data_IF_146072357454
#
_entry.id   IF_146072357454
#
_cell.length_a   1.000
_cell.length_b   1.000
_cell.length_c   1.000
_cell.angle_alpha   90.00
_cell.angle_beta   90.00
_cell.angle_gamma   90.00
#
_symmetry.space_group_name_H-M   'P 1'
#
loop_
_entity.id
_entity.type
_entity.pdbx_description
1 polymer ?
#
# COMPACT_ATOMS: atom_id res chain seq x y z
N UNK A 1 10.93 -2.11 20.85
CA UNK A 1 11.12 -2.03 19.26
C UNK A 1 9.96 -1.75 17.89
N UNK A 2 8.93 -2.72 18.08
CA UNK A 2 8.05 -2.86 17.06
C UNK A 2 6.69 -1.88 17.40
N UNK A 3 6.73 -1.26 18.15
CA UNK A 3 5.98 0.48 18.63
C UNK A 3 5.94 1.31 17.77
N UNK A 4 5.73 1.26 16.54
CA UNK A 4 6.14 2.55 15.28
C UNK A 4 5.30 3.75 15.45
N UNK A 5 3.94 3.37 15.81
CA UNK A 5 3.02 4.23 16.11
C UNK A 5 3.01 5.48 17.20
N UNK A 6 3.73 4.89 18.01
CA UNK A 6 3.97 6.32 19.23
C UNK A 6 4.98 7.06 18.75
N UNK A 7 6.06 7.04 17.58
CA UNK A 7 6.73 8.15 16.77
C UNK A 7 6.11 8.72 15.87
N UNK A 8 5.45 7.69 15.43
CA UNK A 8 4.59 8.11 14.21
C UNK A 8 3.53 9.33 14.62
N UNK A 9 2.82 8.98 15.79
CA UNK A 9 1.64 9.72 16.51
C UNK A 9 2.84 11.43 16.78
N UNK A 10 3.70 11.21 16.81
CA UNK A 10 4.59 12.29 17.54
C UNK A 10 5.14 13.61 15.75
N UNK A 11 5.00 13.07 14.88
CA UNK A 11 5.32 13.72 13.74
C UNK A 11 4.21 13.94 13.05
N UNK A 12 2.77 12.91 13.34
CA UNK A 12 1.33 13.55 12.74
C UNK A 12 0.95 15.01 13.76
N UNK A 13 1.41 14.80 14.97
CA UNK A 13 1.15 16.38 16.06
C UNK A 13 1.66 17.25 15.44
N UNK A 14 3.37 16.98 14.81
CA UNK A 14 4.17 18.22 14.74
C UNK A 14 3.57 19.16 13.57
N UNK A 15 2.97 18.18 11.73
CA UNK A 15 2.17 18.26 10.83
C UNK A 15 0.99 18.10 10.87
N UNK A 16 0.23 18.42 11.81
CA UNK A 16 -1.28 18.40 12.00
C UNK A 16 -1.88 19.87 10.84
N UNK A 17 -1.60 20.69 11.28
CA UNK A 17 -1.61 21.84 10.41
C UNK A 17 -1.83 22.16 9.11
N UNK A 18 -0.95 20.21 8.36
CA UNK A 18 -0.96 20.45 6.83
C UNK A 18 -1.87 19.38 6.35
N UNK A 19 -3.04 18.68 7.09
CA UNK A 19 -4.09 17.88 7.54
C UNK A 19 -3.70 16.93 6.21
N UNK A 20 -2.68 16.00 6.73
CA UNK A 20 -2.39 14.99 5.40
C UNK A 20 -3.09 13.94 5.55
N UNK A 21 -3.13 13.86 4.45
CA UNK A 21 -4.77 12.17 4.47
C UNK A 21 -4.03 11.26 2.99
N UNK A 22 -4.44 10.31 3.59
CA UNK A 22 -3.57 8.91 3.32
C UNK A 22 -4.88 8.09 2.85
N UNK A 23 -4.63 7.15 1.79
CA UNK A 23 -5.26 6.05 1.69
C UNK A 23 -4.57 5.21 1.08
N UNK A 24 -4.64 3.91 1.98
CA UNK A 24 -3.56 2.30 1.08
C UNK A 24 -4.71 1.46 0.58
N UNK A 25 -3.68 0.72 -0.42
CA UNK A 25 -4.46 0.12 -1.50
C UNK A 25 -3.55 -1.18 -1.04
N UNK A 26 -4.12 -2.35 -0.31
CA UNK A 26 -3.42 -3.44 0.61
C UNK A 26 -3.88 -4.47 0.16
N UNK A 27 -2.97 -5.29 -1.20
CA UNK A 27 -2.83 -6.45 -1.68
C UNK A 27 -2.87 -7.30 -0.72
N UNK A 28 -2.88 -8.67 -0.85
CA UNK A 28 -2.84 -9.57 -0.47
C UNK A 28 -3.47 -10.89 -1.26
N UNK A 29 -2.62 -12.47 -0.75
CA UNK A 29 -3.31 -13.79 -1.72
C UNK A 29 -3.79 -14.58 -0.19
N UNK A 30 -4.71 -15.18 -0.67
CA UNK A 30 -5.26 -16.15 -0.12
C UNK A 30 -4.34 -17.42 -0.68
N UNK A 31 -3.98 -18.15 1.01
CA UNK A 31 -3.24 -19.58 0.66
C UNK A 31 -4.25 -20.62 1.36
N UNK A 32 -3.75 -21.62 0.73
CA UNK A 32 -4.14 -23.08 2.03
C UNK A 32 -3.33 -23.57 2.86
N UNK A 33 -3.86 -24.15 4.33
CA UNK A 33 -2.63 -24.39 5.65
C UNK A 33 -1.56 -25.11 5.09
N UNK A 34 -1.44 -25.30 3.65
CA UNK A 34 -0.38 -26.37 2.52
C UNK A 34 0.73 -24.96 2.26
N UNK A 35 -0.19 -24.13 2.51
CA UNK A 35 1.12 -22.66 1.77
C UNK A 35 0.74 -22.62 0.25
N UNK A 36 0.19 -23.18 0.10
CA UNK A 36 -0.20 -23.38 -1.84
C UNK A 36 -1.08 -22.06 -1.71
N UNK A 37 -1.35 -21.62 -3.38
CA UNK A 37 -2.70 -20.50 -2.97
C UNK A 37 -3.95 -21.27 -3.50
N UNK A 38 -4.46 -20.51 -2.85
CA UNK A 38 -6.29 -21.14 -2.97
C UNK A 38 -6.88 -21.27 -3.62
N UNK A 39 -7.37 -22.75 -4.20
CA UNK A 39 -8.43 -22.75 -5.73
C UNK A 39 -6.99 -23.37 -6.69
N UNK A 40 -5.73 -23.28 -6.12
CA UNK A 40 -4.96 -23.72 -7.40
C UNK A 40 -4.95 -25.07 -7.71
N UNK A 41 -4.87 -25.61 -8.59
CA UNK A 41 -4.50 -27.11 -9.02
C UNK A 41 -3.59 -27.73 -8.46
N UNK A 42 -3.88 -28.71 -7.35
CA UNK A 42 -3.06 -29.97 -6.46
C UNK A 42 -1.87 -29.74 -7.45
N UNK A 43 -0.54 -29.29 -6.96
CA UNK A 43 0.95 -29.36 -7.42
C UNK A 43 0.80 -28.65 -8.87
N UNK A 44 0.05 -27.85 -9.34
CA UNK A 44 -0.27 -27.38 -10.38
C UNK A 44 -0.02 -26.03 -10.23
N UNK A 45 -0.60 -25.25 -11.51
CA UNK A 45 -0.27 -23.55 -11.38
C UNK A 45 -1.70 -23.70 -12.76
N UNK A 46 -2.99 -22.57 -12.30
CA UNK A 46 -3.93 -22.35 -12.83
C UNK A 46 -3.26 -21.43 -14.23
N UNK A 47 -4.36 -21.08 -15.62
CA UNK A 47 -3.82 -20.30 -16.24
C UNK A 47 -3.14 -19.27 -15.98
N UNK A 48 -2.22 -18.93 -17.68
CA UNK A 48 -1.60 -17.57 -17.45
C UNK A 48 -2.36 -16.54 -17.12
N UNK A 49 -2.00 -15.21 -16.34
CA UNK A 49 -2.74 -14.22 -15.80
C UNK A 49 -3.39 -13.32 -16.94
N UNK A 50 -4.33 -12.66 -16.46
CA UNK A 50 -5.39 -12.15 -17.42
C UNK A 50 -6.93 -11.90 -17.08
N UNK A 51 -7.36 -13.01 -17.07
CA UNK A 51 -8.79 -13.17 -16.79
C UNK A 51 -9.45 -12.85 -15.31
N UNK A 52 -7.92 -12.84 -14.49
CA UNK A 52 -8.43 -12.95 -13.14
C UNK A 52 -8.74 -11.38 -12.45
N UNK A 53 -8.04 -10.72 -13.30
CA UNK A 53 -8.11 -8.75 -12.37
C UNK A 53 -9.37 -8.60 -12.89
N UNK A 54 -10.32 -7.92 -11.67
CA UNK A 54 -11.51 -8.11 -11.42
C UNK A 54 -12.87 -8.82 -12.12
N UNK A 55 -12.31 -9.69 -11.94
CA UNK A 55 -13.26 -11.36 -13.12
C UNK A 55 -14.34 -11.62 -11.79
N UNK A 56 -15.12 -12.25 -12.96
CA UNK A 56 -16.77 -13.19 -12.50
C UNK A 56 -16.70 -14.77 -12.86
N UNK A 57 -16.98 -15.42 -11.80
CA UNK A 57 -17.24 -17.09 -12.84
C UNK A 57 -16.40 -17.89 -11.94
N UNK A 58 -16.57 -18.98 -11.25
CA UNK A 58 -16.04 -20.18 -10.88
C UNK A 58 -14.34 -20.41 -11.13
N UNK A 59 -14.33 -20.26 -12.65
CA UNK A 59 -13.19 -19.94 -13.08
C UNK A 59 -12.02 -19.28 -12.98
N UNK A 60 -12.58 -17.78 -12.88
CA UNK A 60 -11.63 -16.70 -12.52
C UNK A 60 -11.75 -16.25 -11.21
N UNK A 61 -12.60 -16.51 -10.08
CA UNK A 61 -12.56 -16.20 -8.75
C UNK A 61 -12.29 -17.18 -8.03
N UNK A 62 -11.52 -16.93 -6.88
CA UNK A 62 -11.44 -17.78 -6.09
C UNK A 62 -11.16 -17.03 -4.43
N UNK A 63 -12.21 -17.31 -3.66
CA UNK A 63 -12.40 -17.16 -2.12
C UNK A 63 -13.39 -15.66 -1.78
N UNK A 64 -14.13 -15.56 -2.95
CA UNK A 64 -15.00 -13.84 -2.94
C UNK A 64 -15.60 -13.59 -1.17
N UNK A 65 -16.08 -15.27 -1.03
CA UNK A 65 -16.63 -15.23 0.17
C UNK A 65 -15.86 -14.46 1.45
N UNK A 66 -14.56 -14.80 1.41
CA UNK A 66 -13.89 -14.22 2.21
C UNK A 66 -13.65 -12.30 2.37
N UNK A 67 -13.72 -12.19 0.74
CA UNK A 67 -13.96 -10.60 0.71
C UNK A 67 -15.00 -9.90 0.79
N UNK A 68 -16.24 -10.48 0.30
CA UNK A 68 -17.61 -10.34 0.99
C UNK A 68 -17.55 -10.37 2.45
N UNK A 69 -17.26 -11.27 3.20
CA UNK A 69 -17.36 -11.13 4.62
C UNK A 69 -16.33 -10.15 5.39
N UNK A 70 -15.32 -9.78 4.75
CA UNK A 70 -13.95 -9.03 5.34
C UNK A 70 -14.99 -7.72 5.18
N UNK A 71 -15.40 -7.42 4.00
CA UNK A 71 -15.87 -6.02 3.54
C UNK A 71 -16.98 -5.52 4.42
N UNK A 72 -17.98 -6.36 4.75
CA UNK A 72 -19.14 -5.54 6.00
C UNK A 72 -19.18 -5.94 7.32
N UNK A 73 -17.55 -7.03 7.35
CA UNK A 73 -17.00 -6.85 8.68
C UNK A 73 -16.47 -5.70 9.00
N UNK A 74 -15.67 -5.09 8.47
CA UNK A 74 -14.76 -3.69 8.50
C UNK A 74 -15.66 -2.71 8.26
N UNK A 75 -17.15 -2.82 7.43
CA UNK A 75 -18.04 -1.90 7.15
C UNK A 75 -18.64 -1.70 8.21
N UNK A 76 -19.05 -2.73 9.60
CA UNK A 76 -19.82 -2.52 10.87
C UNK A 76 -18.69 -2.25 12.03
N UNK A 77 -17.90 -2.36 11.87
CA UNK A 77 -16.49 -2.36 12.58
C UNK A 77 -16.11 -0.78 12.79
N UNK A 78 -16.69 0.14 11.29
CA UNK A 78 -16.27 1.09 11.30
C UNK A 78 -14.83 1.58 10.64
N UNK A 79 -14.39 0.62 10.39
CA UNK A 79 -13.06 0.41 9.40
C UNK A 79 -13.49 1.58 8.32
N UNK A 80 -12.70 2.36 7.95
CA UNK A 80 -13.05 3.33 6.85
C UNK A 80 -12.36 2.65 5.23
N UNK A 81 -12.96 1.61 4.93
CA UNK A 81 -12.80 0.55 3.99
C UNK A 81 -13.62 1.40 2.65
N UNK A 82 -12.87 1.54 1.99
CA UNK A 82 -13.49 2.46 0.45
C UNK A 82 -13.77 1.43 -0.36
N UNK A 83 -13.49 0.46 -0.77
CA UNK A 83 -13.06 -0.56 -2.04
C UNK A 83 -12.86 -1.58 -2.12
N UNK A 84 -12.94 -2.53 -3.07
CA UNK A 84 -11.90 -4.30 -2.90
C UNK A 84 -11.98 -4.21 -4.61
N UNK A 85 -11.23 -5.02 -4.71
CA UNK A 85 -11.14 -5.58 -6.09
C UNK A 85 -10.71 -6.95 -6.51
N UNK A 86 -10.68 -7.65 -6.73
CA UNK A 86 -9.88 -9.25 -7.60
C UNK A 86 -8.69 -8.31 -8.03
N UNK A 87 -7.41 -9.54 -7.48
CA UNK A 87 -5.95 -8.73 -8.38
C UNK A 87 -5.55 -9.76 -9.44
N UNK A 88 -4.49 -9.47 -10.40
CA UNK A 88 -4.32 -9.89 -11.27
C UNK A 88 -3.69 -11.32 -11.20
N UNK A 89 -3.01 -11.82 -9.91
CA UNK A 89 -2.72 -13.31 -9.68
C UNK A 89 -4.28 -13.80 -9.20
N UNK A 90 -4.84 -14.76 -9.60
CA UNK A 90 -5.56 -15.89 -9.26
C UNK A 90 -5.43 -15.86 -7.78
N UNK A 91 -6.32 -15.42 -6.96
CA UNK A 91 -6.74 -16.22 -5.66
C UNK A 91 -5.65 -14.80 -4.72
N UNK A 92 -5.33 -13.78 -5.63
CA UNK A 92 -5.08 -12.57 -5.28
C UNK A 92 -5.75 -11.35 -5.16
N UNK A 93 -6.26 -10.78 -3.93
CA UNK A 93 -6.90 -9.77 -3.59
C UNK A 93 -6.77 -8.18 -3.40
N UNK A 94 -7.73 -7.04 -3.25
CA UNK A 94 -7.64 -5.72 -2.94
C UNK A 94 -8.05 -5.20 -2.46
N UNK A 95 -7.87 -4.97 -0.98
CA UNK A 95 -8.77 -3.79 -0.25
C UNK A 95 -8.41 -2.61 0.03
N UNK A 96 -9.54 -1.28 -0.20
CA UNK A 96 -8.54 0.10 0.22
C UNK A 96 -9.07 0.75 1.33
N UNK A 97 -8.13 1.66 1.78
CA UNK A 97 -8.73 1.81 3.10
C UNK A 97 -8.47 2.98 3.13
N UNK A 98 -9.41 4.40 3.60
CA UNK A 98 -9.19 5.92 3.53
C UNK A 98 -9.99 6.60 2.71
N UNK A 99 -10.36 7.98 2.80
CA UNK A 99 -9.51 9.02 3.18
C UNK A 99 -9.14 8.23 5.01
N UNK A 100 -7.96 8.51 5.36
CA UNK A 100 -7.49 8.49 6.82
C UNK A 100 -7.08 10.10 7.12
N UNK A 101 -7.24 10.33 8.01
CA UNK A 101 -5.86 11.36 8.42
C UNK A 101 -5.05 11.33 9.33
N UNK A 102 -3.80 11.68 9.03
CA UNK A 102 -2.86 11.75 10.35
C UNK A 102 -2.88 10.09 10.85
N UNK A 103 -2.89 9.70 11.98
CA UNK A 103 -2.51 8.81 12.42
C UNK A 103 -3.62 8.21 12.55
N UNK A 104 -5.01 8.05 12.08
CA UNK A 104 -6.04 7.21 11.76
C UNK A 104 -5.59 5.95 10.42
N UNK A 105 -4.45 6.55 9.91
CA UNK A 105 -4.36 5.41 8.33
C UNK A 105 -3.75 4.04 9.28
N UNK A 106 -2.66 4.29 9.98
CA UNK A 106 -2.52 2.96 10.66
C UNK A 106 -2.94 2.39 11.65
N UNK A 107 -3.87 3.14 12.42
CA UNK A 107 -4.96 2.41 13.07
C UNK A 107 -5.93 1.78 12.37
N UNK A 108 -6.66 2.37 11.37
CA UNK A 108 -7.57 1.87 10.19
C UNK A 108 -6.63 0.66 9.13
N UNK A 109 -5.83 0.33 8.96
CA UNK A 109 -5.60 -0.44 8.21
C UNK A 109 -5.06 -1.80 8.76
N UNK A 110 -3.92 -1.28 10.27
CA UNK A 110 -3.64 -2.28 11.27
C UNK A 110 -5.27 -3.37 11.51
N UNK A 111 -6.35 -2.86 11.79
CA UNK A 111 -7.60 -2.96 12.31
C UNK A 111 -8.35 -3.88 10.90
N UNK A 112 -8.19 -3.45 9.95
CA UNK A 112 -8.99 -4.15 8.57
C UNK A 112 -7.72 -5.23 8.15
N UNK A 113 -6.43 -5.44 8.61
CA UNK A 113 -5.96 -6.45 8.73
C UNK A 113 -6.14 -7.30 9.45
N UNK A 114 -6.24 -7.17 10.60
CA UNK A 114 -6.52 -7.95 11.77
C UNK A 114 -8.15 -8.56 11.29
N UNK A 115 -8.90 -7.79 10.97
CA UNK A 115 -10.35 -8.57 10.43
C UNK A 115 -10.00 -9.24 9.57
N UNK A 116 -9.36 -9.43 8.96
CA UNK A 116 -9.17 -10.13 7.21
C UNK A 116 -8.29 -11.90 7.98
N UNK A 117 -7.61 -11.40 8.87
CA UNK A 117 -6.95 -12.87 9.45
C UNK A 117 -7.86 -13.67 10.26
N UNK A 118 -8.72 -12.63 10.81
CA UNK A 118 -10.06 -13.31 11.68
C UNK A 118 -10.94 -13.71 10.97
N UNK A 119 -11.52 -13.32 10.05
CA UNK A 119 -12.10 -13.72 8.70
C UNK A 119 -11.64 -14.87 8.41
N UNK A 120 -10.58 -15.05 7.56
CA UNK A 120 -9.78 -15.66 7.13
C UNK A 120 -9.36 -17.33 7.87
N UNK A 121 -9.33 -17.24 9.47
CA UNK A 121 -9.81 -18.35 10.09
C UNK A 121 -10.68 -18.86 10.27
N UNK A 122 -11.91 -18.44 10.41
CA UNK A 122 -13.25 -18.90 9.96
C UNK A 122 -12.89 -19.84 9.25
N UNK A 123 -12.50 -19.32 7.81
CA UNK A 123 -12.62 -20.12 6.55
C UNK A 123 -11.71 -21.08 6.35
N UNK A 124 -10.80 -21.34 7.13
CA UNK A 124 -9.34 -22.30 7.49
C UNK A 124 -8.85 -22.06 6.08
N UNK A 125 -8.61 -20.68 5.58
CA UNK A 125 -7.54 -20.27 4.72
C UNK A 125 -6.83 -19.05 5.59
N UNK A 126 -5.32 -19.15 4.52
CA UNK A 126 -4.47 -17.97 5.31
C UNK A 126 -4.31 -16.93 4.09
N UNK A 127 -4.42 -15.67 4.78
CA UNK A 127 -3.91 -14.55 3.73
C UNK A 127 -2.66 -13.88 4.54
N UNK A 128 -1.56 -13.62 3.19
CA UNK A 128 -0.26 -13.79 3.13
C UNK A 128 -0.01 -12.16 2.52
N UNK A 129 0.95 -11.35 3.94
CA UNK A 129 0.98 -10.09 3.21
C UNK A 129 2.06 -10.11 2.47
N UNK A 130 3.08 -11.13 2.55
CA UNK A 130 4.73 -11.25 1.62
C UNK A 130 4.19 -10.34 0.35
N UNK A 131 5.44 -9.40 -0.47
CA UNK A 131 5.34 -9.29 -1.73
C UNK A 131 5.43 -9.98 -2.60
N UNK A 132 5.82 -10.70 -2.52
CA UNK A 132 5.61 -12.15 -3.87
C UNK A 132 5.38 -12.89 -3.07
N UNK A 133 4.14 -13.68 -3.05
CA UNK A 133 3.79 -14.89 -2.58
C UNK A 133 4.47 -16.00 -3.61
N UNK A 134 4.33 -15.78 -4.88
CA UNK A 134 4.59 -17.13 -6.10
C UNK A 134 6.03 -16.35 -6.87
N UNK A 135 6.82 -17.23 -7.24
CA UNK A 135 7.80 -17.08 -7.96
C UNK A 135 7.55 -17.15 -9.37
N UNK A 136 8.74 -16.20 -10.50
CA UNK A 136 8.53 -16.62 -11.65
C UNK A 136 7.09 -15.40 -12.01
N UNK A 137 6.56 -15.98 -13.14
CA UNK A 137 5.46 -14.90 -14.29
C UNK A 137 4.32 -14.62 -13.14
N UNK A 138 4.22 -14.50 -12.07
CA UNK A 138 3.01 -14.01 -11.10
C UNK A 138 3.10 -12.70 -10.13
N UNK A 139 2.50 -11.77 -10.18
CA UNK A 139 2.06 -10.41 -9.33
C UNK A 139 2.73 -10.69 -8.19
N UNK A 140 3.72 -9.28 -7.84
CA UNK A 140 3.50 -9.41 -6.48
C UNK A 140 2.54 -8.98 -5.89
N UNK A 141 2.48 -8.38 -4.71
CA UNK A 141 2.00 -8.17 -3.50
C UNK A 141 1.94 -6.00 -3.15
N UNK A 142 1.73 -5.34 -3.30
CA UNK A 142 1.93 -3.97 -2.70
C UNK A 142 1.28 -3.71 -1.58
N UNK A 143 1.62 -1.90 -1.13
CA UNK A 143 0.43 -1.74 -0.42
C UNK A 143 0.74 -0.06 -0.61
N UNK A 144 0.19 0.19 -1.98
CA UNK A 144 0.30 1.80 -2.35
C UNK A 144 -0.32 2.86 -1.88
N UNK A 145 0.51 3.73 -1.18
CA UNK A 145 0.06 4.65 -0.27
C UNK A 145 -0.32 6.16 -1.53
N UNK A 146 -1.36 6.26 -1.29
CA UNK A 146 -2.27 7.83 -1.93
C UNK A 146 -2.12 8.61 -0.83
N UNK A 147 -1.65 9.90 -0.97
CA UNK A 147 -1.01 10.85 -0.03
C UNK A 147 -1.60 12.67 -0.75
N UNK A 148 -2.25 13.22 0.25
CA UNK A 148 -2.23 14.76 -0.03
C UNK A 148 -2.10 15.69 0.83
N UNK A 149 -2.01 16.78 1.14
CA UNK A 149 -1.88 17.71 2.36
C UNK A 149 -2.57 18.68 1.41
N UNK A 150 -4.03 19.44 2.58
CA UNK A 150 -4.58 20.74 2.27
C UNK A 150 -4.06 21.24 1.45
N UNK A 151 -2.85 21.78 0.65
CA UNK A 151 -2.51 22.65 -0.10
C UNK A 151 -2.33 21.82 -1.33
N UNK A 152 -1.74 20.53 -1.36
CA UNK A 152 -1.97 19.60 -2.63
C UNK A 152 -3.59 19.42 -2.84
N UNK A 153 -4.88 19.31 -2.43
CA UNK A 153 -5.97 19.73 -2.58
C UNK A 153 -6.55 20.39 -3.06
N UNK A 154 -6.14 21.86 -3.03
CA UNK A 154 -6.44 22.90 -3.83
C UNK A 154 -6.26 23.70 -5.04
N UNK A 155 -6.76 24.32 -5.63
CA UNK A 155 -6.95 24.68 -7.29
C UNK A 155 -5.60 25.23 -7.37
N UNK A 156 -4.64 24.58 -7.91
CA UNK A 156 -3.28 24.82 -8.19
C UNK A 156 -2.84 23.95 -6.98
N UNK A 157 -2.72 23.11 -6.76
CA UNK A 157 -2.17 22.01 -5.84
C UNK A 157 -1.13 20.96 -6.54
N UNK A 158 -1.01 21.24 -8.05
CA UNK A 158 -0.18 20.41 -8.37
C UNK A 158 1.43 20.78 -8.01
N UNK A 159 1.63 21.95 -7.89
CA UNK A 159 3.12 22.48 -7.93
C UNK A 159 3.37 22.08 -6.49
N UNK A 160 2.77 21.36 -5.26
CA UNK A 160 3.30 21.17 -4.04
C UNK A 160 2.88 19.76 -4.41
N UNK A 161 2.45 19.00 -4.65
CA UNK A 161 2.58 17.37 -5.09
C UNK A 161 3.78 17.36 -6.04
N UNK A 162 4.45 17.72 -6.93
CA UNK A 162 5.38 17.70 -7.52
C UNK A 162 6.54 17.99 -6.74
N UNK A 163 6.45 19.73 -6.13
CA UNK A 163 7.62 19.87 -5.17
C UNK A 163 7.40 18.24 -3.63
N UNK A 164 6.29 17.59 -3.64
CA UNK A 164 6.75 16.14 -2.42
C UNK A 164 7.32 15.51 -3.05
N UNK A 165 7.09 15.14 -4.51
CA UNK A 165 7.74 14.33 -5.71
C UNK A 165 9.36 14.87 -5.31
N UNK A 166 9.94 15.78 -5.87
CA UNK A 166 11.10 16.21 -5.86
C UNK A 166 12.08 15.74 -4.47
N UNK A 167 11.09 15.95 -3.16
CA UNK A 167 11.76 15.45 -1.94
C UNK A 167 12.02 14.00 -1.75
N UNK A 168 10.63 13.65 -2.04
CA UNK A 168 11.11 11.96 -1.86
C UNK A 168 12.20 11.62 -2.79
N UNK A 169 12.59 11.75 -4.01
CA UNK A 169 13.26 11.36 -5.25
C UNK A 169 14.98 11.13 -4.44
N UNK A 170 15.50 12.25 -3.24
CA UNK A 170 16.38 12.47 -3.24
C UNK A 170 16.53 11.56 -1.74
N UNK A 171 15.05 10.52 -1.44
CA UNK A 171 15.29 10.06 -0.27
C UNK A 171 14.93 8.54 -0.58
N UNK A 172 15.32 7.82 -1.77
CA UNK A 172 14.38 6.86 -2.13
C UNK A 172 14.70 5.91 -1.34
N UNK A 173 16.11 5.90 -0.93
CA UNK A 173 16.80 4.44 -0.45
C UNK A 173 16.21 4.30 1.70
N UNK A 174 16.14 5.39 1.75
CA UNK A 174 15.36 5.64 3.14
C UNK A 174 13.67 4.91 3.01
N UNK A 175 13.65 5.46 2.34
CA UNK A 175 11.84 5.42 2.26
C UNK A 175 12.28 3.46 1.81
N UNK A 176 12.85 2.82 0.82
CA UNK A 176 12.61 1.19 0.80
C UNK A 176 13.57 0.54 2.05
N UNK A 177 13.79 1.60 2.31
CA UNK A 177 14.54 0.60 4.27
C UNK A 177 13.27 0.81 4.72
N UNK A 178 12.11 1.84 5.26
CA UNK A 178 11.11 1.36 5.92
C UNK A 178 9.94 1.05 5.41
N UNK A 179 10.00 0.47 3.69
CA UNK A 179 8.67 0.06 3.26
C UNK A 179 8.29 -1.48 3.35
N UNK A 180 9.14 -2.07 4.19
CA UNK A 180 9.01 -3.15 4.66
C UNK A 180 10.14 -3.90 5.63
N UNK A 181 9.20 -4.79 6.77
CA UNK A 181 9.88 -4.79 8.09
C UNK A 181 11.31 -5.03 8.23
N UNK A 182 11.87 -5.70 6.97
CA UNK A 182 12.91 -6.15 6.85
C UNK A 182 14.01 -4.96 6.21
N UNK A 183 14.17 -3.89 6.06
CA UNK A 183 14.97 -3.13 5.18
C UNK A 183 15.06 -2.99 4.14
N UNK A 184 14.09 -3.49 3.28
CA UNK A 184 14.02 -3.27 1.53
C UNK A 184 14.34 -5.03 1.18
N UNK A 185 14.80 -5.88 1.83
CA UNK A 185 14.62 -6.68 1.56
C UNK A 185 13.25 -7.96 0.82
N UNK A 186 12.14 -8.17 1.57
CA UNK A 186 11.26 -8.55 1.09
C UNK A 186 10.89 -7.75 0.09
N UNK A 187 10.82 -6.58 -0.31
CA UNK A 187 10.50 -5.91 -1.31
C UNK A 187 11.34 -5.88 -2.63
N UNK A 188 12.59 -6.50 -2.39
CA UNK A 188 13.65 -6.43 -3.43
C UNK A 188 12.89 -8.02 -4.81
N UNK A 189 11.97 -8.49 -3.93
CA UNK A 189 11.39 -9.62 -4.64
C UNK A 189 10.46 -9.44 -5.51
N UNK A 190 9.31 -7.52 -5.40
CA UNK A 190 8.78 -7.50 -5.80
C UNK A 190 9.08 -6.85 -6.71
N UNK A 191 9.82 -5.46 -6.60
CA UNK A 191 10.27 -4.94 -7.41
C UNK A 191 11.09 -4.41 -8.29
N UNK A 192 11.16 -5.08 -9.08
CA UNK A 192 12.03 -5.92 -10.21
C UNK A 192 11.81 -4.71 -11.83
N UNK A 193 11.29 -3.79 -11.97
CA UNK A 193 10.62 -2.96 -13.01
C UNK A 193 9.62 -4.26 -14.22
N UNK A 194 9.50 -5.60 -13.58
CA UNK A 194 8.47 -6.32 -13.83
C UNK A 194 7.19 -6.36 -13.61
N UNK A 195 6.14 -6.69 -14.47
CA UNK A 195 4.55 -6.72 -13.45
C UNK A 195 3.47 -5.71 -12.93
N UNK A 196 4.29 -4.56 -13.70
CA UNK A 196 3.63 -3.12 -13.09
C UNK A 196 4.18 -2.90 -11.93
N UNK A 197 5.72 -2.62 -11.88
CA UNK A 197 6.44 -2.71 -10.46
C UNK A 197 7.53 -1.39 -11.03
N UNK A 198 8.27 -0.86 -10.30
CA UNK A 198 9.25 -0.12 -10.88
C UNK A 198 10.64 -1.03 -10.15
N UNK A 199 11.91 -0.75 -10.54
CA UNK A 199 13.18 -0.85 -9.91
C UNK A 199 13.41 -0.74 -8.92
N UNK A 200 13.52 -1.40 -7.67
CA UNK A 200 13.93 -1.14 -6.62
C UNK A 200 15.58 -0.03 -6.54
N UNK A 201 16.13 -0.06 -7.22
CA UNK A 201 17.21 0.59 -7.34
C UNK A 201 17.04 1.92 -8.04
N UNK A 202 16.09 2.51 -8.65
CA UNK A 202 15.50 3.43 -9.49
C UNK A 202 14.32 4.19 -8.77
N UNK A 203 14.42 5.61 -8.68
CA UNK A 203 13.35 6.15 -8.21
C UNK A 203 12.57 6.99 -9.65
N UNK A 204 11.50 6.69 -10.42
CA UNK A 204 10.91 7.36 -11.47
C UNK A 204 9.61 7.93 -10.98
N UNK A 205 9.32 9.31 -11.50
CA UNK A 205 7.52 9.45 -11.50
C UNK A 205 7.07 10.18 -12.38
N UNK A 206 6.05 9.51 -12.58
CA UNK A 206 5.41 10.36 -14.18
C UNK A 206 3.55 10.45 -13.48
N UNK A 207 2.85 11.06 -14.77
CA UNK A 207 1.32 10.74 -14.72
C UNK A 207 0.83 9.77 -15.48
N UNK A 208 0.07 9.16 -14.69
CA UNK A 208 -1.02 7.95 -14.87
C UNK A 208 0.29 6.49 -15.59
N UNK A 209 1.46 6.89 -15.11
CA UNK A 209 2.93 5.87 -15.12
C UNK A 209 2.39 4.60 -14.29
N UNK A 210 1.98 3.44 -14.49
CA UNK A 210 2.04 2.15 -14.02
C UNK A 210 3.50 1.72 -13.81
N UNK A 211 4.31 1.88 -14.57
CA UNK A 211 5.89 1.25 -14.24
C UNK A 211 6.81 2.51 -13.24
N UNK A 212 6.08 3.75 -12.78
CA UNK A 212 6.85 4.48 -11.86
C UNK A 212 7.38 3.87 -10.81
N UNK A 213 7.58 4.74 -9.77
CA UNK A 213 7.91 4.70 -7.98
C UNK A 213 6.64 5.62 -7.79
N UNK A 214 6.24 6.31 -8.32
CA UNK A 214 5.46 7.58 -8.06
C UNK A 214 4.54 7.88 -9.27
N UNK A 215 3.22 7.60 -9.14
CA UNK A 215 1.92 7.99 -9.83
C UNK A 215 1.05 9.09 -9.64
N UNK A 216 1.01 10.22 -10.17
CA UNK A 216 0.05 10.95 -10.51
C UNK A 216 -1.01 10.73 -11.44
N UNK A 217 -2.18 10.63 -10.32
CA UNK A 217 -3.16 9.79 -11.20
C UNK A 217 -3.24 11.00 -12.67
N UNK A 218 -3.87 10.29 -13.58
CA UNK A 218 -4.51 11.10 -15.29
C UNK A 218 -5.02 12.44 -14.08
N UNK A 219 -6.78 12.01 -13.72
CA UNK A 219 -7.04 13.04 -13.19
C UNK A 219 -6.42 14.58 -12.68
N UNK A 220 -5.70 14.02 -11.74
CA UNK A 220 -5.04 14.80 -10.89
C UNK A 220 -4.23 15.58 -11.76
N UNK A 221 -3.13 14.97 -12.93
CA UNK A 221 -3.07 15.94 -13.69
C UNK A 221 -3.56 16.52 -14.26
N UNK A 222 -4.34 16.42 -15.01
CA UNK A 222 -5.87 17.17 -15.77
C UNK A 222 -6.24 18.31 -14.97
N UNK A 223 -6.50 18.50 -13.98
CA UNK A 223 -7.65 19.00 -12.77
C UNK A 223 -6.37 19.82 -11.89
N UNK A 224 -5.32 19.42 -12.27
CA UNK A 224 -4.21 20.50 -11.58
C UNK A 224 -4.10 20.44 -9.79
N UNK A 225 -4.57 19.22 -9.28
CA UNK A 225 -4.60 19.88 -7.96
C UNK A 225 -5.37 17.90 -7.34
N UNK A 226 -5.21 17.58 -6.38
CA UNK A 226 -5.46 16.30 -5.85
C UNK A 226 -4.31 15.45 -4.77
N UNK A 227 -3.57 14.37 -5.40
CA UNK A 227 -3.12 13.42 -4.55
C UNK A 227 -2.04 12.48 -5.22
N UNK A 228 -0.99 12.21 -4.98
CA UNK A 228 -0.37 11.44 -5.16
C UNK A 228 -0.08 10.17 -4.90
N UNK A 229 0.16 9.21 -5.78
CA UNK A 229 0.55 7.56 -4.89
C UNK A 229 1.61 6.99 -5.38
N UNK A 230 2.14 6.66 -3.58
CA UNK A 230 3.23 6.07 -3.80
C UNK A 230 3.20 4.60 -3.74
N UNK A 231 3.63 4.00 -4.81
CA UNK A 231 3.61 2.57 -5.36
C UNK A 231 5.05 1.72 -4.56
N UNK A 232 5.63 2.36 -3.95
CA UNK A 232 7.00 1.52 -3.58
C UNK A 232 6.82 0.27 -2.11
N UNK A 233 5.81 1.00 -1.06
CA UNK A 233 5.49 0.26 -0.11
C UNK A 233 4.71 -1.24 -0.39
N UNK A 234 5.77 -2.53 0.08
CA UNK A 234 5.32 -3.88 -0.16
C UNK A 234 4.23 -4.25 0.96
N UNK A 235 3.19 -4.83 0.59
CA UNK A 235 2.24 -5.33 1.11
C UNK A 235 2.41 -5.51 2.68
N UNK A 236 3.41 -6.25 3.11
CA UNK A 236 3.63 -6.16 4.39
C UNK A 236 4.41 -5.35 5.74
N UNK A 237 4.04 -3.88 4.68
CA UNK A 237 4.73 -2.47 4.97
C UNK A 237 4.32 -2.96 6.34
N UNK A 238 4.64 -1.55 7.69
CA UNK A 238 4.11 -1.41 8.75
C UNK A 238 3.53 0.45 8.21
N UNK A 239 2.06 0.53 8.39
CA UNK A 239 1.37 1.37 7.75
C UNK A 239 1.85 3.23 8.76
N UNK A 240 2.07 3.08 10.02
CA UNK A 240 2.77 3.93 10.98
C UNK A 240 4.24 4.11 10.00
N UNK A 241 5.18 3.41 9.63
CA UNK A 241 6.53 3.58 9.54
C UNK A 241 6.69 4.35 7.92
N UNK A 242 5.65 4.14 7.13
CA UNK A 242 5.27 4.25 5.88
C UNK A 242 4.81 5.85 6.11
N UNK A 243 3.47 6.45 6.47
CA UNK A 243 2.85 7.50 7.12
C UNK A 243 4.06 8.38 7.44
N UNK A 244 4.57 7.74 8.69
CA UNK A 244 5.36 8.67 8.75
C UNK A 244 7.09 8.74 8.18
N UNK A 245 7.64 8.15 7.61
CA UNK A 245 8.64 8.66 6.83
C UNK A 245 7.89 9.78 5.39
N UNK A 246 6.84 9.42 4.73
CA UNK A 246 6.10 10.00 3.57
C UNK A 246 6.00 11.72 4.39
N UNK A 247 5.94 11.86 5.81
CA UNK A 247 5.44 13.05 6.12
C UNK A 247 7.29 13.95 6.74
N UNK A 248 8.10 13.02 7.30
CA UNK A 248 9.48 13.53 7.37
C UNK A 248 9.79 14.14 6.37
N UNK A 249 9.72 13.07 4.75
CA UNK A 249 10.19 14.05 3.75
C UNK A 249 9.67 14.93 3.28
N UNK A 250 8.34 15.19 3.44
CA UNK A 250 7.56 16.03 2.40
C UNK A 250 6.56 17.19 3.11
N UNK A 251 6.65 17.15 4.51
CA UNK A 251 6.24 18.50 5.47
C UNK A 251 7.85 18.65 6.63
N UNK A 252 7.83 17.80 6.72
CA UNK A 252 9.51 18.25 7.75
C UNK A 252 11.08 18.53 7.19
N UNK A 253 10.54 18.19 5.56
CA UNK A 253 11.83 18.67 4.94
C UNK A 253 13.25 17.83 5.26
N UNK A 254 13.37 16.78 6.05
CA UNK A 254 14.65 15.90 6.63
C UNK A 254 15.18 14.97 5.27
N UNK A 255 16.49 15.65 5.24
CA UNK A 255 17.18 14.66 4.29
C UNK A 255 18.21 13.77 4.77
N UNK A 256 18.57 13.16 4.05
CA UNK A 256 19.62 11.53 4.54
C UNK A 256 19.14 10.76 4.57
N UNK A 257 19.41 9.73 5.27
CA UNK A 257 19.21 8.27 5.72
C UNK A 257 18.74 8.36 7.25
N UNK A 258 18.88 9.28 7.78
CA UNK A 258 18.67 9.21 9.78
C UNK A 258 17.47 10.24 9.77
N UNK A 259 16.78 9.65 10.72
CA UNK A 259 15.46 10.41 11.03
C UNK A 259 15.71 11.23 12.23
N UNK A 260 15.29 12.96 12.43
CA UNK A 260 15.35 13.32 13.16
C UNK A 260 14.63 13.05 14.74
N UNK A 261 15.41 13.19 15.56
CA UNK A 261 14.41 13.30 16.92
C UNK A 261 14.09 14.74 17.05
N UNK A 262 13.07 15.29 17.36
CA UNK A 262 11.83 16.36 17.59
C UNK A 262 11.45 16.27 18.88
N UNK A 263 12.50 16.61 19.68
CA UNK A 263 12.37 16.52 21.28
C UNK A 263 11.15 17.32 21.67
N UNK A 264 10.04 16.80 22.37
CA UNK A 264 9.13 17.75 22.76
C UNK A 264 9.03 18.65 23.46
N UNK A 265 9.29 19.85 22.46
CA UNK A 265 8.78 21.38 22.20
C UNK A 265 7.41 21.84 22.78
#
# INVERSE_FOLDING_TARGET
ETNLRHTCKKVMDLVKDSHPWFGMEQEYTLLGINSHPYGWPDNGFPGPQGPYYCGVGADKVYGRDIVESHYKACLYAGVKICGTNAEVMPSQWEFQVGPCEGIEMGDHLWMARFILHRVCEDFGVVATLDPKPMTGNWNGAGCHTNYSTEEMRREGGLKHIEAAIEKLSKRHDYHICVYDPRGGRDNSRRLTGHHETSNIFEFSAGVANRGASIRIPRQVGQDGYGYFEDRRPAANCDPYAVTEAIMRTTVLNETGVETKDYADH
#
